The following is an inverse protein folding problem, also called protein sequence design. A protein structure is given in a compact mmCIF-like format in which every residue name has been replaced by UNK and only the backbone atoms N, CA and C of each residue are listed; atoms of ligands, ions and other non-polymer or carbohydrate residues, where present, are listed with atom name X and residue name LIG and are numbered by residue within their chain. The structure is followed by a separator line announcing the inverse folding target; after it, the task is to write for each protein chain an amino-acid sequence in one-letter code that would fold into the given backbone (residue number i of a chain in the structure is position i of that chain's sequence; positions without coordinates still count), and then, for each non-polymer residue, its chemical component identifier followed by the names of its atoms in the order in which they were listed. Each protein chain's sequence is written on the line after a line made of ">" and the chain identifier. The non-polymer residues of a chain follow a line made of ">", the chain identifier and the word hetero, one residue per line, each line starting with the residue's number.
data_IF_923608649461
#
_entry.id   IF_923608649461
#
_cell.length_a   1.000
_cell.length_b   1.000
_cell.length_c   1.000
_cell.angle_alpha   90.00
_cell.angle_beta   90.00
_cell.angle_gamma   90.00
#
_symmetry.space_group_name_H-M   'P 1'
#
loop_
_entity.id
_entity.type
_entity.pdbx_description
1 polymer ?
#
# COMPACT_ATOMS: atom_id res chain seq x y z
N UNK A 1 12.72 6.39 -3.70
CA UNK A 1 11.83 4.58 -4.25
C UNK A 1 12.85 4.41 -4.86
N UNK A 2 13.42 2.96 -3.95
CA UNK A 2 14.22 2.39 -4.74
C UNK A 2 13.63 1.40 -5.86
N UNK A 3 14.70 0.97 -6.63
CA UNK A 3 14.20 0.16 -8.25
C UNK A 3 13.54 -1.03 -8.03
N UNK A 4 14.21 -1.78 -6.52
CA UNK A 4 13.12 -3.07 -6.04
C UNK A 4 11.74 -2.84 -6.51
N UNK A 5 11.28 -1.53 -5.40
CA UNK A 5 10.09 -1.23 -4.70
C UNK A 5 9.10 -1.12 -6.02
N UNK A 6 9.64 -0.50 -6.97
CA UNK A 6 8.80 -0.33 -7.93
C UNK A 6 7.90 -1.61 -9.02
N UNK A 7 8.37 -3.11 -8.83
CA UNK A 7 8.24 -3.91 -9.81
C UNK A 7 7.12 -4.58 -8.80
N UNK A 8 6.27 -4.67 -9.33
CA UNK A 8 5.16 -5.37 -9.33
C UNK A 8 5.18 -6.54 -9.25
N UNK A 9 4.84 -7.27 -7.63
CA UNK A 9 5.72 -8.86 -7.86
C UNK A 9 4.49 -9.42 -6.80
N UNK A 10 4.66 -10.77 -6.14
CA UNK A 10 4.03 -11.35 -5.23
C UNK A 10 4.73 -10.75 -4.21
N UNK A 11 4.43 -10.57 -2.83
CA UNK A 11 4.83 -9.81 -1.66
C UNK A 11 5.75 -10.73 -0.71
N UNK A 12 5.55 -11.99 -0.75
CA UNK A 12 6.32 -13.02 -0.75
C UNK A 12 7.76 -13.33 -0.98
N UNK A 13 7.54 -13.00 -2.47
CA UNK A 13 9.24 -12.82 -3.59
C UNK A 13 9.52 -11.56 -3.05
N UNK A 14 9.11 -10.60 -3.32
CA UNK A 14 9.64 -8.96 -3.08
C UNK A 14 11.26 -9.10 -3.02
N UNK A 15 11.83 -8.35 -3.96
CA UNK A 15 12.90 -7.85 -3.66
C UNK A 15 13.68 -6.63 -2.43
N UNK A 16 12.34 -5.35 -2.44
CA UNK A 16 12.05 -4.51 -1.94
C UNK A 16 11.56 -5.17 -0.23
N UNK A 17 12.54 -4.89 0.51
CA UNK A 17 13.27 -4.98 2.50
C UNK A 17 11.70 -4.40 2.79
N UNK A 18 10.89 -3.57 2.55
CA UNK A 18 9.88 -2.58 3.12
C UNK A 18 8.18 -3.87 3.15
N UNK A 19 8.55 -4.96 1.85
CA UNK A 19 7.37 -5.71 1.92
C UNK A 19 7.33 -6.69 3.31
N UNK A 20 6.16 -6.84 3.40
CA UNK A 20 5.55 -7.73 4.93
C UNK A 20 5.74 -9.06 3.70
N UNK A 21 6.73 -10.12 4.67
CA UNK A 21 7.12 -11.13 4.44
C UNK A 21 6.34 -12.23 5.84
N UNK A 22 5.60 -13.45 5.41
CA UNK A 22 5.44 -14.50 6.65
C UNK A 22 4.40 -14.20 7.13
N UNK A 23 3.59 -13.16 6.67
CA UNK A 23 1.99 -13.17 6.85
C UNK A 23 1.37 -14.90 6.38
N UNK A 24 0.27 -15.15 6.74
CA UNK A 24 -0.07 -16.05 6.48
C UNK A 24 -0.89 -15.98 5.15
N UNK A 25 -0.87 -17.17 4.92
CA UNK A 25 -0.84 -17.74 2.96
C UNK A 25 -2.10 -16.89 2.66
N UNK A 26 -3.00 -17.21 3.65
CA UNK A 26 -4.51 -16.57 3.31
C UNK A 26 -4.21 -14.68 3.10
N UNK A 27 -3.70 -14.13 3.64
CA UNK A 27 -3.60 -12.88 3.38
C UNK A 27 -2.96 -12.58 2.23
N UNK A 28 -2.24 -13.41 1.62
CA UNK A 28 -1.94 -13.00 0.31
C UNK A 28 -2.57 -13.41 -0.98
N UNK A 29 -3.12 -14.62 -0.70
CA UNK A 29 -3.94 -15.18 -1.54
C UNK A 29 -5.55 -14.68 -1.89
N UNK A 30 -6.12 -14.03 -0.90
CA UNK A 30 -7.41 -13.57 -1.16
C UNK A 30 -7.10 -11.94 -1.68
N UNK A 31 -8.00 -11.91 -2.65
CA UNK A 31 -8.21 -10.27 -3.38
C UNK A 31 -8.81 -9.30 -2.75
N UNK A 32 -8.30 -8.64 -1.95
CA UNK A 32 -9.11 -7.54 -0.92
C UNK A 32 -9.90 -6.40 -1.85
N UNK A 33 -11.28 -6.60 -1.36
CA UNK A 33 -11.76 -5.28 -2.16
C UNK A 33 -11.47 -3.96 -1.63
N UNK A 34 -11.30 -4.21 -0.11
CA UNK A 34 -10.52 -3.36 1.12
C UNK A 34 -9.53 -3.50 1.80
N UNK A 35 -8.54 -2.81 2.19
CA UNK A 35 -7.27 -3.03 3.06
C UNK A 35 -7.67 -1.28 3.48
N UNK A 36 -7.90 -1.53 5.07
CA UNK A 36 -7.39 -0.27 5.95
C UNK A 36 -6.30 -0.34 6.84
N UNK A 37 -5.18 0.13 6.55
CA UNK A 37 -3.83 0.91 7.34
C UNK A 37 -4.07 1.45 8.42
N UNK A 38 -4.47 0.60 9.60
CA UNK A 38 -4.58 0.87 10.70
C UNK A 38 -3.21 0.74 11.66
N UNK A 39 -2.92 1.58 12.68
CA UNK A 39 -1.73 0.80 13.52
C UNK A 39 -2.04 0.75 15.02
N UNK A 40 -1.42 0.15 15.82
CA UNK A 40 -1.68 0.06 17.20
C UNK A 40 -1.65 2.00 17.68
N UNK A 41 -1.69 2.09 19.08
CA UNK A 41 -1.90 3.54 19.24
C UNK A 41 0.22 3.50 19.52
N UNK A 42 0.52 4.50 19.26
CA UNK A 42 1.82 5.54 19.52
C UNK A 42 2.34 6.46 18.98
N UNK A 43 2.24 7.45 19.67
CA UNK A 43 2.59 8.85 18.75
C UNK A 43 3.67 9.48 19.88
N UNK A 44 4.89 8.63 18.93
CA UNK A 44 6.06 9.46 19.86
C UNK A 44 7.56 8.95 18.19
N UNK A 45 8.50 9.51 18.44
CA UNK A 45 9.37 9.43 17.40
C UNK A 45 10.01 7.76 17.48
N UNK A 46 10.12 7.29 18.89
CA UNK A 46 10.68 5.83 18.91
C UNK A 46 9.27 4.40 18.58
N UNK A 47 7.95 4.78 17.93
CA UNK A 47 6.82 4.52 17.80
C UNK A 47 7.19 3.65 16.04
N UNK A 48 6.47 2.07 16.64
CA UNK A 48 6.70 1.43 14.76
C UNK A 48 5.70 2.40 14.06
N UNK A 49 6.38 2.83 12.94
CA UNK A 49 5.61 3.54 11.75
C UNK A 49 4.44 2.50 10.94
N UNK A 50 3.52 3.07 10.12
CA UNK A 50 3.00 2.07 8.74
C UNK A 50 3.56 1.80 7.29
N UNK A 51 4.66 2.27 7.60
CA UNK A 51 5.44 2.41 6.01
C UNK A 51 5.43 0.77 5.21
N UNK A 52 5.83 -0.57 6.07
CA UNK A 52 5.71 -1.89 5.97
C UNK A 52 4.28 -2.51 5.41
N UNK A 53 3.07 -1.82 6.12
CA UNK A 53 1.75 -2.08 5.72
C UNK A 53 1.76 -1.66 4.69
N UNK A 54 1.74 0.11 4.25
CA UNK A 54 1.00 0.88 3.01
C UNK A 54 1.78 0.23 2.16
N UNK A 55 3.25 0.01 2.21
CA UNK A 55 3.94 -0.03 0.98
C UNK A 55 3.63 -2.17 0.34
N UNK A 56 3.34 -2.94 1.67
CA UNK A 56 2.05 -4.11 1.35
C UNK A 56 0.92 -4.11 0.45
N UNK A 57 0.31 -3.32 1.33
CA UNK A 57 -1.41 -3.13 0.71
C UNK A 57 -1.51 -2.34 -0.63
N UNK A 58 -0.60 -1.58 -0.46
CA UNK A 58 -0.28 -1.16 -2.69
C UNK A 58 0.08 -2.46 -3.40
N UNK A 59 0.88 -2.72 -2.82
CA UNK A 59 1.74 -3.99 -3.80
C UNK A 59 0.99 -5.08 -3.70
N UNK A 60 -0.09 -5.79 -2.77
CA UNK A 60 -1.29 -6.19 -2.79
C UNK A 60 -2.16 -5.89 -3.69
N UNK A 61 -2.79 -4.95 -3.61
CA UNK A 61 -3.81 -4.13 -4.54
C UNK A 61 -3.78 -4.29 -5.82
N UNK A 62 -2.26 -3.76 -6.56
CA UNK A 62 -1.31 -3.93 -7.53
C UNK A 62 -1.65 -4.97 -8.07
N UNK A 63 -1.41 -6.71 -6.72
CA UNK A 63 -1.44 -8.08 -7.90
C UNK A 63 -2.31 -8.44 -8.33
N UNK A 64 -3.55 -7.66 -7.44
CA UNK A 64 -5.02 -8.50 -8.04
C UNK A 64 -5.50 -8.84 -9.37
N UNK A 65 -6.11 -9.73 -9.47
CA UNK A 65 -6.16 -10.38 -11.07
C UNK A 65 -6.72 -9.44 -11.84
N UNK A 66 -8.12 -8.77 -11.34
CA UNK A 66 -8.93 -8.03 -12.18
C UNK A 66 -9.34 -7.13 -11.21
N UNK A 67 -10.10 -5.58 -11.70
CA UNK A 67 -10.75 -4.68 -10.60
C UNK A 67 -9.81 -3.57 -9.50
N UNK A 68 -10.17 -3.33 -8.99
CA UNK A 68 -9.09 -2.44 -8.11
C UNK A 68 -9.42 -2.46 -6.36
N UNK A 69 -8.89 -2.28 -5.86
CA UNK A 69 -8.75 -2.50 -4.25
C UNK A 69 -8.81 -1.05 -3.58
N UNK A 70 -10.10 -0.84 -2.88
CA UNK A 70 -9.40 0.47 -1.91
C UNK A 70 -8.68 0.23 -0.87
N UNK A 71 -8.53 1.44 -0.91
CA UNK A 71 -6.71 1.29 0.36
C UNK A 71 -6.81 2.74 1.21
N UNK A 72 -7.22 2.29 2.37
CA UNK A 72 -7.72 3.96 3.68
C UNK A 72 -6.42 3.59 4.56
N UNK A 73 -5.70 4.65 5.15
CA UNK A 73 -4.78 4.99 5.40
C UNK A 73 -5.25 6.07 6.52
N UNK A 74 -4.82 5.72 7.67
CA UNK A 74 -4.90 6.31 9.16
C UNK A 74 -3.63 7.17 9.58
N UNK A 75 -3.80 8.31 10.25
CA UNK A 75 -2.99 9.12 10.80
C UNK A 75 -1.69 9.93 9.74
N UNK A 76 -2.45 10.10 8.39
CA UNK A 76 -1.70 11.02 7.22
C UNK A 76 -1.44 12.78 7.40
N UNK A 77 -1.44 12.75 8.88
CA UNK A 77 -0.88 14.17 9.10
C UNK A 77 0.67 13.63 9.78
N UNK A 78 0.67 13.07 10.40
CA UNK A 78 2.75 12.23 10.52
C UNK A 78 3.17 12.79 9.39
N UNK A 79 3.86 12.95 9.26
CA UNK A 79 5.02 13.20 7.82
C UNK A 79 5.62 12.07 7.39
N UNK A 80 5.68 10.76 7.67
CA UNK A 80 6.33 9.55 7.38
C UNK A 80 5.14 8.88 6.59
N UNK A 81 3.94 8.63 7.06
CA UNK A 81 2.32 8.23 6.71
C UNK A 81 1.94 9.07 5.68
N UNK A 82 2.31 10.19 5.49
CA UNK A 82 1.86 11.12 4.53
C UNK A 82 2.75 10.91 3.61
N UNK A 83 3.76 10.60 3.80
CA UNK A 83 4.42 10.37 2.28
C UNK A 83 4.93 9.15 1.91
N UNK A 84 4.58 8.12 2.28
CA UNK A 84 5.03 6.88 2.10
C UNK A 84 3.67 6.43 1.26
N UNK A 85 2.62 7.22 1.95
CA UNK A 85 0.99 6.57 1.45
C UNK A 85 0.78 7.74 0.10
N UNK A 86 1.51 8.09 -0.40
CA UNK A 86 1.30 9.38 -1.26
C UNK A 86 2.74 8.35 -2.57
N UNK A 87 3.48 8.45 -2.15
CA UNK A 87 4.70 7.45 -2.82
C UNK A 87 4.07 6.06 -3.54
N UNK A 88 3.57 4.87 -2.12
CA UNK A 88 3.48 3.68 -2.60
C UNK A 88 1.86 3.66 -2.93
N UNK A 89 1.05 4.13 -2.55
CA UNK A 89 -0.24 3.87 -2.98
C UNK A 89 -0.49 4.92 -4.05
N UNK A 90 0.29 5.62 -4.62
CA UNK A 90 0.41 6.74 -5.46
C UNK A 90 -0.74 7.89 -5.64
N UNK A 91 -0.24 8.93 -5.22
CA UNK A 91 -0.54 10.35 -5.44
C UNK A 91 -1.91 10.29 -6.37
N UNK A 92 -1.69 9.72 -7.99
CA UNK A 92 -2.89 9.93 -8.91
C UNK A 92 -3.78 8.70 -8.85
N UNK A 93 -4.14 8.20 -7.26
CA UNK A 93 -5.12 6.92 -6.75
C UNK A 93 -5.88 7.72 -5.96
N UNK A 94 -5.06 8.75 -5.42
CA UNK A 94 -5.55 9.41 -4.14
C UNK A 94 -7.24 9.89 -4.75
N UNK A 95 -8.18 9.58 -3.61
CA UNK A 95 -9.82 9.62 -4.22
C UNK A 95 -10.00 11.07 -3.04
N UNK A 96 -9.74 10.90 -1.85
CA UNK A 96 -10.27 11.89 -0.65
C UNK A 96 -9.39 12.17 0.36
N UNK A 97 -9.55 12.51 1.05
CA UNK A 97 -9.25 12.60 2.54
C UNK A 97 -9.85 13.33 3.20
N UNK A 98 -10.54 12.81 4.78
CA UNK A 98 -11.31 13.16 5.56
C UNK A 98 -10.42 13.27 6.86
N UNK A 99 -10.34 14.70 7.42
CA UNK A 99 -9.57 14.53 8.95
C UNK A 99 -8.33 13.86 8.56
N UNK A 100 -7.81 13.02 9.48
CA UNK A 100 -6.59 12.23 9.34
C UNK A 100 -6.71 10.59 8.51
N UNK A 101 -7.48 10.56 8.18
CA UNK A 101 -8.28 9.03 7.13
C UNK A 101 -8.05 9.74 5.47
N UNK A 102 -7.37 8.58 4.68
CA UNK A 102 -6.91 9.09 3.17
C UNK A 102 -7.60 7.72 2.29
N UNK A 103 -7.76 8.16 1.33
CA UNK A 103 -8.68 7.04 0.66
C UNK A 103 -8.24 7.11 -0.56
N UNK A 104 -7.50 5.98 -1.45
CA UNK A 104 -7.31 5.85 -2.36
C UNK A 104 -7.51 4.30 -2.80
N UNK A 105 -8.04 4.57 -4.54
CA UNK A 105 -8.25 3.90 -5.37
C UNK A 105 -7.63 3.06 -6.29
N UNK A 106 -6.62 1.71 -5.90
CA UNK A 106 -5.49 0.72 -6.47
C UNK A 106 -6.22 0.29 -7.92
N UNK A 107 -6.15 0.28 -8.95
CA UNK A 107 -6.35 -0.36 -10.37
C UNK A 107 -5.13 -1.55 -10.20
N UNK A 108 -6.03 -2.81 -10.44
CA UNK A 108 -4.42 -3.68 -10.67
C UNK A 108 -3.89 -3.59 -11.60
N UNK A 109 -2.52 -3.90 -11.65
CA UNK A 109 -1.85 -4.04 -12.74
C UNK A 109 -1.71 -4.82 -14.08
N UNK A 110 -2.40 -6.42 -13.72
CA UNK A 110 -2.46 -7.29 -14.31
C UNK A 110 -3.74 -6.83 -15.52
N UNK A 111 -4.27 -5.96 -15.53
CA UNK A 111 -5.48 -5.73 -16.05
C UNK A 111 -5.16 -5.05 -17.50
N UNK A 112 -3.92 -4.21 -16.97
CA UNK A 112 -2.92 -2.95 -18.13
C UNK A 112 -1.57 -2.87 -18.47
N UNK A 113 -1.03 -4.40 -18.69
CA UNK A 113 0.30 -4.73 -19.01
C UNK A 113 1.23 -3.05 -19.29
N UNK A 114 2.30 -2.94 -18.95
CA UNK A 114 3.27 -1.47 -19.44
C UNK A 114 2.84 -0.39 -18.46
N UNK A 115 1.92 -0.66 -17.69
CA UNK A 115 1.47 0.70 -16.67
C UNK A 115 2.44 0.93 -15.82
N UNK A 116 3.14 2.04 -15.14
CA UNK A 116 4.51 2.25 -14.57
C UNK A 116 3.57 1.83 -12.96
N UNK A 117 4.57 2.09 -11.88
CA UNK A 117 4.17 1.87 -10.55
C UNK A 117 2.95 2.63 -10.12
N UNK A 118 3.84 3.75 -10.41
CA UNK A 118 1.98 4.50 -10.16
C UNK A 118 2.41 5.35 -11.46
N UNK A 119 0.79 5.74 -12.19
CA UNK A 119 0.79 6.74 -12.67
C UNK A 119 1.49 8.24 -13.35
#
# INVERSE_FOLDING_TARGET
>A
MKEECKVVSDPRFSKCQIALKGLPNEVYDIEWDLIMVDAPTGYHDGAPGRMKAIYTAGLMARNREDGETDVFVHDVDRVVEDKFSKTFLCEGYLREQEGRIRHFTIPSHRTRLGRPFCP
#
